data_IF_496893328110
#
_entry.id   IF_496893328110
#
_cell.length_a   1.000
_cell.length_b   1.000
_cell.length_c   1.000
_cell.angle_alpha   90.00
_cell.angle_beta   90.00
_cell.angle_gamma   90.00
#
_symmetry.space_group_name_H-M   'P 1'
#
loop_
_entity.id
_entity.type
_entity.pdbx_description
1 polymer ?
#
# COMPACT_ATOMS: atom_id res chain seq x y z
N UNK A 1 -1.49 -9.54 -14.81
CA UNK A 1 -1.24 -10.10 -13.63
C UNK A 1 -0.35 -11.48 -13.58
N UNK A 2 0.85 -11.96 -13.67
CA UNK A 2 1.36 -13.35 -13.36
C UNK A 2 1.84 -13.17 -12.06
N UNK A 3 2.18 -15.00 -11.55
CA UNK A 3 2.89 -15.16 -10.12
C UNK A 3 3.58 -16.46 -10.93
N UNK A 4 4.96 -16.06 -10.35
CA UNK A 4 5.81 -16.49 -10.16
C UNK A 4 6.81 -16.73 -8.73
N UNK A 5 6.92 -18.74 -8.79
CA UNK A 5 6.91 -19.80 -9.34
C UNK A 5 5.83 -20.21 -9.35
N UNK A 6 5.71 -20.72 -10.95
CA UNK A 6 4.19 -21.33 -10.98
C UNK A 6 4.35 -23.18 -10.97
N UNK A 7 3.28 -24.00 -11.39
CA UNK A 7 2.97 -25.26 -10.97
C UNK A 7 2.49 -25.48 -12.51
N UNK A 8 2.98 -26.86 -12.83
CA UNK A 8 1.92 -27.32 -14.00
C UNK A 8 0.99 -27.46 -13.91
N UNK A 9 -0.52 -27.52 -14.00
CA UNK A 9 -2.09 -28.37 -13.31
C UNK A 9 -2.14 -29.36 -14.02
N UNK A 10 -1.78 -29.66 -15.39
CA UNK A 10 -1.80 -31.00 -15.49
C UNK A 10 -1.07 -32.10 -15.04
N UNK A 11 -0.39 -31.65 -14.43
CA UNK A 11 0.54 -33.33 -13.39
C UNK A 11 -0.61 -33.49 -12.23
N UNK A 12 -1.84 -32.85 -12.07
CA UNK A 12 -2.81 -32.85 -10.69
C UNK A 12 -3.75 -34.10 -11.90
N UNK A 13 -3.98 -33.36 -13.05
CA UNK A 13 -4.90 -34.42 -13.89
C UNK A 13 -4.17 -35.62 -13.94
N UNK A 14 -3.16 -36.06 -14.99
CA UNK A 14 -2.52 -36.99 -14.73
C UNK A 14 -1.44 -37.35 -13.65
N UNK A 15 -2.67 -37.30 -12.72
CA UNK A 15 -2.05 -37.79 -11.18
C UNK A 15 -0.42 -38.30 -10.69
N UNK A 16 0.18 -37.25 -11.07
CA UNK A 16 1.84 -37.10 -10.85
C UNK A 16 2.25 -37.01 -9.65
N UNK A 17 2.50 -37.78 -8.67
CA UNK A 17 2.23 -38.10 -7.45
C UNK A 17 3.74 -37.40 -7.04
N UNK A 18 4.86 -37.44 -7.80
CA UNK A 18 6.19 -36.82 -7.80
C UNK A 18 6.14 -35.50 -8.13
N UNK A 19 5.80 -35.21 -9.08
CA UNK A 19 5.60 -33.37 -8.79
C UNK A 19 4.83 -32.86 -8.04
N UNK A 20 3.12 -33.39 -7.77
CA UNK A 20 2.57 -32.84 -6.88
C UNK A 20 3.58 -32.88 -5.71
N UNK A 21 4.06 -33.79 -5.23
CA UNK A 21 5.12 -34.19 -4.03
C UNK A 21 6.10 -32.86 -4.28
N UNK A 22 6.75 -32.47 -5.35
CA UNK A 22 7.80 -31.36 -5.04
C UNK A 22 7.19 -30.13 -5.13
N UNK A 23 5.65 -29.80 -5.95
CA UNK A 23 5.62 -28.38 -5.32
C UNK A 23 4.86 -28.04 -4.11
N UNK A 24 4.12 -29.70 -3.41
CA UNK A 24 3.73 -29.04 -2.01
C UNK A 24 4.87 -29.04 -0.76
N UNK A 25 5.88 -29.41 -1.00
CA UNK A 25 7.45 -29.61 -0.10
C UNK A 25 8.32 -28.08 -0.80
N UNK A 26 7.79 -27.25 -2.01
CA UNK A 26 8.71 -26.27 -2.38
C UNK A 26 8.83 -25.28 -1.51
N UNK A 27 9.63 -24.64 -0.84
CA UNK A 27 10.16 -23.44 -0.15
C UNK A 27 9.37 -22.32 -0.87
N UNK A 28 9.39 -22.38 -2.00
CA UNK A 28 9.07 -21.18 -2.97
C UNK A 28 7.79 -21.22 -3.17
N UNK A 29 6.84 -22.15 -2.64
CA UNK A 29 5.59 -22.17 -2.58
C UNK A 29 4.83 -22.04 -4.03
N UNK A 30 5.06 -22.80 -5.34
CA UNK A 30 4.55 -22.51 -6.71
C UNK A 30 3.48 -22.51 -6.63
N UNK A 31 2.24 -23.24 -5.50
CA UNK A 31 0.60 -22.93 -5.70
C UNK A 31 0.21 -22.10 -4.81
N UNK A 32 0.85 -20.91 -4.33
CA UNK A 32 0.58 -19.86 -4.13
C UNK A 32 0.38 -18.62 -4.59
N UNK A 33 -0.66 -18.43 -5.52
CA UNK A 33 -0.55 -17.17 -6.58
C UNK A 33 -0.89 -16.11 -5.55
N UNK A 34 0.80 -15.57 -6.09
CA UNK A 34 1.33 -13.94 -5.26
C UNK A 34 0.28 -12.58 -6.31
N UNK A 35 -0.17 -13.04 -7.14
CA UNK A 35 -0.98 -11.97 -7.84
C UNK A 35 -2.36 -11.56 -7.32
N UNK A 36 -2.74 -11.80 -6.41
CA UNK A 36 -4.06 -12.05 -5.62
C UNK A 36 -4.20 -12.46 -4.43
N UNK A 37 -3.31 -13.82 -3.94
CA UNK A 37 -3.60 -14.01 -2.85
C UNK A 37 -2.26 -13.26 -1.87
N UNK A 38 -0.98 -13.01 -2.24
CA UNK A 38 -0.15 -12.07 -1.75
C UNK A 38 -0.42 -10.63 -1.24
N UNK A 39 -0.52 -10.79 -0.35
CA UNK A 39 -0.25 -8.64 0.08
C UNK A 39 1.01 -8.12 0.67
N UNK A 40 1.10 -7.49 0.43
CA UNK A 40 1.98 -6.50 0.79
C UNK A 40 2.48 -4.93 0.96
N UNK A 41 3.12 -4.20 1.62
CA UNK A 41 2.95 -2.90 1.86
C UNK A 41 3.33 -2.16 0.24
N UNK A 42 2.50 -1.41 -0.36
CA UNK A 42 2.29 -1.26 -1.60
C UNK A 42 3.29 0.37 -1.91
N UNK A 43 4.24 0.50 -0.75
CA UNK A 43 5.35 1.61 -1.07
C UNK A 43 4.66 2.90 -1.59
N UNK A 44 5.57 3.57 -2.18
CA UNK A 44 5.32 4.97 -3.13
C UNK A 44 4.26 4.59 -4.48
N UNK A 45 4.13 3.03 -4.68
CA UNK A 45 2.69 3.17 -6.00
C UNK A 45 1.43 3.34 -4.92
N UNK A 46 1.20 3.68 -3.52
CA UNK A 46 0.09 4.28 -3.10
C UNK A 46 0.17 5.73 -2.83
N UNK A 47 1.04 6.37 -3.44
CA UNK A 47 1.56 7.86 -2.99
C UNK A 47 0.09 8.39 -3.83
N UNK A 48 -0.36 7.93 -5.02
CA UNK A 48 -1.82 8.71 -5.98
C UNK A 48 -2.78 8.51 -5.18
N UNK A 49 -3.09 8.06 -4.04
CA UNK A 49 -4.67 8.05 -3.37
C UNK A 49 -4.35 8.92 -2.36
N UNK A 50 -3.56 9.15 -1.12
CA UNK A 50 -3.26 10.80 -0.66
C UNK A 50 -3.30 11.88 -1.76
N UNK A 51 -2.75 11.95 -2.32
CA UNK A 51 -2.71 12.79 -3.51
C UNK A 51 -3.98 13.62 -3.97
N UNK A 52 -4.98 12.42 -4.47
CA UNK A 52 -6.33 12.75 -4.74
C UNK A 52 -7.17 12.90 -3.62
N UNK A 53 -7.31 12.37 -2.17
CA UNK A 53 -8.13 12.64 -1.05
C UNK A 53 -7.37 14.12 -1.04
N UNK A 54 -6.13 14.73 -0.89
CA UNK A 54 -5.48 16.31 -0.65
C UNK A 54 -5.99 17.25 -1.54
N UNK A 55 -6.21 16.63 -3.12
CA UNK A 55 -6.86 17.85 -4.09
C UNK A 55 -8.47 17.60 -3.66
N UNK A 56 -9.53 16.80 -3.58
CA UNK A 56 -10.36 16.67 -3.20
C UNK A 56 -11.01 16.86 -1.78
N UNK A 57 -10.19 17.18 -1.15
CA UNK A 57 -10.33 17.79 0.16
C UNK A 57 -10.22 19.50 0.31
N UNK A 58 -9.23 19.80 -0.51
CA UNK A 58 -8.54 21.17 -1.13
C UNK A 58 -6.98 21.56 0.41
N UNK A 59 -7.16 20.46 0.56
CA UNK A 59 -5.93 20.32 1.36
C UNK A 59 -4.64 20.78 0.37
N UNK A 60 -4.26 20.76 -0.80
CA UNK A 60 -3.13 20.74 -1.54
C UNK A 60 -4.25 20.97 -2.88
N UNK A 61 -3.44 21.86 -3.63
CA UNK A 61 -3.69 21.92 -5.06
C UNK A 61 -2.29 21.74 -6.23
N UNK A 62 -2.86 22.13 -7.72
CA UNK A 62 -1.58 21.65 -8.36
C UNK A 62 -0.41 22.74 -8.16
N UNK A 63 -0.72 23.65 -7.64
CA UNK A 63 0.56 24.78 -6.97
C UNK A 63 1.24 24.74 -5.97
N UNK A 64 0.36 24.03 -5.42
CA UNK A 64 1.00 23.73 -3.60
C UNK A 64 2.54 23.55 -3.64
N UNK A 65 3.57 23.97 -2.84
CA UNK A 65 4.76 23.34 -2.95
C UNK A 65 4.94 23.19 -1.27
N UNK A 66 6.24 21.97 -0.94
CA UNK A 66 6.81 21.75 0.05
C UNK A 66 8.07 21.66 0.31
N UNK A 67 9.18 22.47 0.70
CA UNK A 67 10.21 22.22 0.99
C UNK A 67 10.52 21.00 1.36
N UNK A 68 11.44 20.02 0.69
CA UNK A 68 11.72 18.62 1.36
C UNK A 68 13.50 19.06 1.82
N UNK A 69 13.80 19.13 2.96
CA UNK A 69 14.97 19.04 3.59
C UNK A 69 15.78 17.64 3.63
N UNK A 70 14.72 16.48 3.15
CA UNK A 70 15.33 15.37 3.93
C UNK A 70 14.44 14.88 4.82
N UNK A 71 13.77 15.38 5.09
CA UNK A 71 12.84 14.72 6.58
C UNK A 71 11.83 15.76 7.16
N UNK A 72 10.92 15.03 7.70
CA UNK A 72 9.62 15.76 8.35
C UNK A 72 9.67 15.13 9.85
N UNK A 73 8.95 16.22 10.99
CA UNK A 73 8.99 15.84 12.28
C UNK A 73 7.87 16.05 12.60
N UNK A 74 7.29 14.92 13.47
CA UNK A 74 5.90 15.01 14.57
C UNK A 74 6.49 14.97 16.29
N UNK A 75 6.62 16.13 16.93
CA UNK A 75 6.86 15.98 18.00
C UNK A 75 8.49 15.88 17.99
N UNK A 76 9.06 14.89 18.93
CA UNK A 76 10.63 15.09 19.00
C UNK A 76 11.09 13.62 17.75
N UNK A 77 9.91 12.87 16.96
CA UNK A 77 10.41 12.08 15.89
C UNK A 77 10.43 12.62 15.14
N UNK A 78 11.90 12.25 14.05
CA UNK A 78 12.06 12.77 12.73
C UNK A 78 11.65 11.26 11.78
N UNK A 79 10.84 11.52 10.23
CA UNK A 79 10.62 10.82 9.15
C UNK A 79 11.44 11.28 7.94
N UNK A 80 12.33 10.24 7.45
CA UNK A 80 13.37 10.46 6.50
C UNK A 80 12.67 10.31 5.25
N UNK A 81 13.06 11.20 4.49
CA UNK A 81 12.97 10.92 2.69
C UNK A 81 14.08 9.97 2.76
N UNK A 82 13.72 8.96 1.35
CA UNK A 82 14.93 8.25 1.25
C UNK A 82 15.48 8.95 0.31
N UNK A 83 15.97 10.32 -0.06
CA UNK A 83 16.59 10.97 -0.60
C UNK A 83 17.64 12.12 0.99
N UNK A 84 18.11 11.60 1.28
CA UNK A 84 19.27 12.48 2.11
C UNK A 84 19.52 13.55 2.56
N UNK A 85 19.81 14.00 1.05
CA UNK A 85 20.17 15.67 0.94
C UNK A 85 18.63 16.60 0.72
N UNK A 86 17.72 15.52 0.81
CA UNK A 86 15.97 16.25 -0.03
C UNK A 86 16.09 16.56 -1.55
N UNK A 87 14.65 17.09 -1.82
CA UNK A 87 14.23 17.28 -2.65
C UNK A 87 14.02 18.44 -3.43
N UNK A 88 14.58 19.46 -1.85
CA UNK A 88 14.54 20.75 -2.35
C UNK A 88 12.76 21.60 -1.82
N UNK A 89 11.77 22.41 -2.93
CA UNK A 89 11.24 22.79 -3.42
C UNK A 89 10.37 21.61 -4.32
N UNK A 90 9.25 21.31 -3.62
CA UNK A 90 8.44 19.84 -4.72
C UNK A 90 7.23 20.18 -4.60
N UNK A 91 6.42 20.50 -5.66
CA UNK A 91 5.06 20.35 -6.17
C UNK A 91 4.47 18.74 -6.21
N UNK A 92 3.41 18.62 -6.33
CA UNK A 92 2.90 17.52 -6.40
C UNK A 92 3.14 16.20 -7.33
N UNK A 93 3.20 16.95 -8.65
CA UNK A 93 4.13 16.54 -10.04
C UNK A 93 5.76 15.83 -9.71
N UNK A 94 6.37 17.11 -8.98
CA UNK A 94 7.27 16.09 -8.67
C UNK A 94 7.65 15.68 -7.71
N UNK A 95 6.87 15.89 -6.33
CA UNK A 95 6.20 14.75 -5.23
C UNK A 95 6.30 12.90 -5.91
N UNK A 96 5.20 12.80 -7.25
CA UNK A 96 4.45 11.60 -7.54
C UNK A 96 5.81 10.93 -8.57
N UNK A 97 6.43 11.91 -8.93
CA UNK A 97 7.84 11.67 -10.18
C UNK A 97 8.74 11.01 -9.17
N UNK A 98 9.02 11.54 -8.47
CA UNK A 98 10.79 11.64 -7.80
C UNK A 98 9.98 10.88 -6.18
N UNK A 99 9.10 10.43 -5.98
CA UNK A 99 8.88 9.49 -4.75
C UNK A 99 9.50 10.89 -3.16
N UNK A 100 8.99 11.56 -3.18
CA UNK A 100 9.15 12.33 -2.18
C UNK A 100 8.16 12.06 -0.86
N UNK A 101 9.11 11.42 -0.08
CA UNK A 101 8.03 11.41 0.89
C UNK A 101 7.84 12.17 2.24
N UNK A 102 8.89 13.24 2.08
CA UNK A 102 8.40 14.63 2.97
C UNK A 102 7.39 15.19 2.48
N UNK A 103 6.81 15.44 1.20
CA UNK A 103 5.44 15.74 0.49
C UNK A 103 4.97 15.32 1.35
N UNK A 104 4.93 13.98 1.21
CA UNK A 104 3.48 12.99 1.90
C UNK A 104 3.13 12.86 2.84
N UNK A 105 4.49 13.40 3.93
CA UNK A 105 4.33 13.61 5.31
C UNK A 105 3.75 14.61 6.07
N UNK A 106 4.21 15.98 5.21
CA UNK A 106 3.49 17.25 5.12
C UNK A 106 1.88 17.35 5.03
N UNK A 107 1.64 16.49 3.71
CA UNK A 107 0.39 16.04 3.12
C UNK A 107 -0.73 15.43 4.37
N UNK A 108 0.30 14.05 4.84
CA UNK A 108 -0.77 13.42 6.00
C UNK A 108 -0.73 13.69 7.36
N UNK A 109 0.19 15.29 7.64
CA UNK A 109 -0.35 16.32 8.36
C UNK A 109 -1.62 16.96 8.81
N UNK A 110 -2.26 16.65 7.67
CA UNK A 110 -3.44 17.28 6.98
C UNK A 110 -4.58 16.54 6.75
N UNK A 111 -4.59 15.61 6.82
CA UNK A 111 -5.44 13.74 6.23
C UNK A 111 -5.98 13.40 7.23
N UNK A 112 -7.38 13.31 7.20
CA UNK A 112 -7.66 12.33 8.48
C UNK A 112 -7.86 10.79 7.80
N UNK A 113 -6.85 10.21 8.97
CA UNK A 113 -6.95 8.65 7.94
C UNK A 113 -7.89 7.94 8.07
N UNK A 114 -9.19 7.97 8.73
CA UNK A 114 -10.74 7.26 8.12
C UNK A 114 -11.33 7.32 6.93
N UNK A 115 -10.85 9.23 6.08
CA UNK A 115 -11.15 9.39 4.95
C UNK A 115 -10.05 8.76 4.32
N UNK A 116 -8.88 8.94 4.46
CA UNK A 116 -8.06 8.21 3.10
C UNK A 116 -8.54 6.75 3.54
N UNK A 117 -8.60 5.69 4.21
CA UNK A 117 -9.12 4.20 4.37
C UNK A 117 -10.41 4.16 3.41
N UNK A 118 -11.58 5.17 3.74
CA UNK A 118 -12.89 5.13 2.80
C UNK A 118 -12.30 5.39 1.72
N UNK A 119 -11.55 6.00 0.82
CA UNK A 119 -11.00 6.60 -0.56
C UNK A 119 -10.43 5.38 -0.43
N UNK A 120 -9.93 4.90 -0.33
CA UNK A 120 -8.86 3.60 -0.79
C UNK A 120 -10.52 2.39 -0.78
N UNK A 121 -10.76 2.38 0.11
CA UNK A 121 -12.34 1.52 -0.12
C UNK A 121 -12.98 1.66 -1.00
N UNK A 122 -12.99 2.59 -1.36
CA UNK A 122 -13.89 3.46 -2.85
C UNK A 122 -12.88 2.84 -4.34
N UNK A 123 -11.72 2.76 -4.06
CA UNK A 123 -10.95 2.90 -5.15
C UNK A 123 -10.53 1.46 -5.26
N UNK A 124 -10.90 0.54 -4.68
CA UNK A 124 -10.95 -0.76 -4.81
C UNK A 124 -10.06 -1.81 -3.77
N UNK A 125 -9.64 -0.84 -3.00
CA UNK A 125 -8.85 -1.52 -1.55
C UNK A 125 -9.72 -1.93 -0.48
N UNK A 126 -9.10 -2.71 0.11
CA UNK A 126 -10.08 -3.27 1.71
C UNK A 126 -11.51 -4.48 0.88
N UNK A 127 -10.82 -4.54 -0.78
CA UNK A 127 -12.25 -5.33 -0.73
C UNK A 127 -11.74 -6.61 -1.75
N UNK A 128 -12.53 -8.02 -1.30
CA UNK A 128 -12.35 -9.26 -1.60
C UNK A 128 -12.47 -9.56 -3.41
N UNK A 129 -11.64 -9.30 -4.06
CA UNK A 129 -12.21 -9.91 -5.45
C UNK A 129 -12.65 -11.63 -5.80
N UNK A 130 -14.14 -11.20 -6.05
CA UNK A 130 -14.27 -12.82 -6.58
C UNK A 130 -13.73 -13.00 -8.11
N UNK A 131 -12.91 -13.64 -8.41
CA UNK A 131 -12.15 -14.33 -9.82
C UNK A 131 -12.24 -15.48 -10.15
N UNK A 132 -13.60 -16.17 -9.29
CA UNK A 132 -13.34 -17.72 -9.29
C UNK A 132 -11.85 -18.67 -8.76
N UNK A 133 -11.79 -17.93 -7.75
CA UNK A 133 -10.40 -18.63 -7.58
C UNK A 133 -10.82 -18.49 -5.79
N UNK A 134 -10.43 -19.62 -4.93
CA UNK A 134 -10.78 -19.47 -3.59
C UNK A 134 -9.58 -18.65 -2.63
N UNK A 135 -9.64 -18.16 -1.43
CA UNK A 135 -8.89 -17.37 -0.82
C UNK A 135 -8.72 -16.08 -1.35
N UNK A 136 -9.50 -15.22 -1.62
CA UNK A 136 -9.30 -14.01 -2.08
C UNK A 136 -9.21 -12.99 -0.44
N UNK A 137 -8.17 -12.25 0.04
CA UNK A 137 -8.61 -11.87 1.24
C UNK A 137 -8.94 -10.45 0.69
N UNK A 138 -9.00 -9.35 1.49
CA UNK A 138 -9.66 -8.30 1.25
C UNK A 138 -8.16 -7.34 1.41
N UNK A 139 -7.17 -7.87 1.62
CA UNK A 139 -6.48 -6.24 2.36
C UNK A 139 -6.38 -5.84 3.55
N UNK A 140 -5.91 -4.71 3.48
CA UNK A 140 -5.81 -3.56 4.47
C UNK A 140 -5.24 -2.32 4.29
N UNK A 141 -6.12 -1.32 3.80
CA UNK A 141 -5.68 0.40 4.02
C UNK A 141 -5.99 0.39 5.59
N UNK A 142 -5.27 1.05 6.32
CA UNK A 142 -5.90 0.60 8.01
C UNK A 142 -6.45 2.58 8.32
N UNK A 143 -7.44 1.89 9.30
CA UNK A 143 -7.95 3.52 10.13
C UNK A 143 -8.04 3.24 11.51
N UNK A 144 -8.27 4.20 12.39
CA UNK A 144 -8.78 4.38 13.66
C UNK A 144 -9.54 2.82 14.39
N UNK A 145 -10.82 2.98 13.28
CA UNK A 145 -11.54 1.53 14.46
C UNK A 145 -10.45 0.27 14.24
N UNK A 146 -10.24 0.07 12.61
CA UNK A 146 -9.23 -1.10 12.64
C UNK A 146 -8.36 -1.76 14.04
N UNK A 147 -7.44 -0.09 13.86
CA UNK A 147 -6.27 -0.18 15.13
C UNK A 147 -7.60 -0.36 16.61
N UNK A 148 -8.18 0.26 16.81
CA UNK A 148 -8.78 0.00 18.13
C UNK A 148 -9.12 -1.48 18.17
N UNK A 149 -10.15 -1.90 17.23
CA UNK A 149 -10.72 -3.48 17.44
C UNK A 149 -9.80 -4.68 17.52
N UNK A 150 -8.50 -4.52 17.06
CA UNK A 150 -7.22 -5.13 17.02
C UNK A 150 -6.45 -5.32 17.72
N UNK A 151 -6.03 -3.77 18.52
CA UNK A 151 -5.22 -3.77 19.18
C UNK A 151 -5.52 -3.35 20.51
N UNK A 152 -6.80 -2.68 20.82
CA UNK A 152 -7.08 -1.76 22.38
C UNK A 152 -6.29 -0.58 22.20
N UNK A 153 -6.03 0.27 21.22
CA UNK A 153 -4.56 1.13 20.69
C UNK A 153 -5.65 2.39 20.10
N UNK A 154 -5.66 3.51 20.65
CA UNK A 154 -5.40 4.74 19.98
C UNK A 154 -4.82 4.82 18.78
N UNK A 155 -5.32 5.77 17.43
CA UNK A 155 -4.63 5.62 16.50
C UNK A 155 -3.42 6.88 16.54
N UNK A 156 -2.12 7.25 16.25
CA UNK A 156 -1.19 8.08 16.10
C UNK A 156 -0.89 8.68 15.22
N UNK A 157 -0.86 9.84 14.96
CA UNK A 157 -0.40 11.10 13.78
C UNK A 157 0.66 10.34 13.28
N UNK A 158 1.80 9.84 13.89
CA UNK A 158 3.06 9.76 12.35
C UNK A 158 2.18 7.54 12.07
N UNK A 159 1.31 7.47 12.23
CA UNK A 159 1.09 6.02 11.33
C UNK A 159 -0.13 6.93 10.32
N UNK A 160 -0.17 7.53 10.43
CA UNK A 160 -0.74 8.26 8.95
C UNK A 160 0.49 8.58 8.12
N UNK A 161 1.24 9.50 8.65
CA UNK A 161 2.45 9.10 7.63
C UNK A 161 2.82 8.33 6.87
N UNK A 162 3.26 6.98 7.90
CA UNK A 162 3.56 5.71 7.34
C UNK A 162 2.63 5.62 6.31
N UNK A 163 1.29 5.47 6.87
CA UNK A 163 0.61 5.23 5.92
C UNK A 163 0.13 5.70 4.53
N UNK A 164 0.17 6.98 4.23
CA UNK A 164 0.15 8.07 3.12
C UNK A 164 1.56 7.93 2.15
N UNK A 165 2.66 6.74 2.93
CA UNK A 165 3.26 6.13 1.75
C UNK A 165 3.35 5.01 1.47
N UNK A 166 2.09 4.05 1.51
CA UNK A 166 1.79 3.10 1.95
C UNK A 166 2.68 1.92 2.69
N UNK A 167 3.16 2.37 3.18
CA UNK A 167 3.80 1.30 4.63
C UNK A 167 3.32 1.26 6.04
N UNK A 168 3.90 0.47 7.12
CA UNK A 168 3.42 0.43 8.08
C UNK A 168 2.42 -0.71 7.92
N UNK A 169 0.92 -0.74 8.30
CA UNK A 169 0.45 -2.02 8.59
C UNK A 169 -0.70 -1.97 7.25
N UNK A 170 -0.37 -1.03 6.10
CA UNK A 170 -1.21 -1.48 4.48
C UNK A 170 -0.38 -2.67 4.14
N UNK A 171 -1.91 -3.39 3.80
CA UNK A 171 -1.40 -5.06 2.96
C UNK A 171 -2.40 -4.99 1.55
N UNK A 172 -1.89 -5.02 0.31
CA UNK A 172 -2.63 -4.63 -0.97
C UNK A 172 -2.10 -5.87 -2.00
N UNK A 173 -2.87 -6.41 -1.96
CA UNK A 173 -2.44 -7.49 -3.13
C UNK A 173 -2.03 -6.81 -4.98
N UNK A 174 -1.36 -7.45 -5.52
CA UNK A 174 -0.72 -6.92 -7.07
C UNK A 174 -2.48 -6.70 -7.80
N UNK A 175 -3.45 -7.48 -7.94
CA UNK A 175 -5.00 -7.43 -8.09
C UNK A 175 -5.13 -6.12 -7.93
N UNK A 176 -5.53 -5.80 -6.29
CA UNK A 176 -6.08 -4.64 -6.16
C UNK A 176 -5.38 -3.04 -6.24
N UNK A 177 -4.02 -3.28 -6.67
CA UNK A 177 -3.18 -2.24 -7.43
C UNK A 177 -3.16 -2.12 -8.76
N UNK A 178 -3.70 -3.53 -9.44
CA UNK A 178 -4.22 -3.11 -10.90
C UNK A 178 -5.41 -2.27 -11.12
N UNK A 179 -6.63 -2.45 -9.91
CA UNK A 179 -7.59 -2.23 -10.09
C UNK A 179 -7.85 -0.68 -10.34
N UNK A 180 -7.01 -0.17 -8.83
CA UNK A 180 -6.95 0.90 -8.49
C UNK A 180 -6.45 2.29 -9.97
N UNK A 181 -5.73 1.58 -10.39
CA UNK A 181 -4.72 2.49 -12.00
C UNK A 181 -5.79 2.16 -12.91
#
# INVERSE_FOLDING_TARGET
LNSNPTFNAQDFEDRNFIEINNFLNNSEKPMFNRAFSGFYPPGSVFNPLPALLGLEKGIIDSISEIFCNGHSSIGSRNYYCWKKGGHGKVNLKKAIKESCDVFFYELAKRINIDDLSLLATEMGYNQKYSIGLSNANKGLVPNRKWKRDKYDQSWYPGETLITCIGQGANQVSPLQLAVHY
#
